data_IF_240293842802
#
_entry.id   IF_240293842802
#
_cell.length_a   1.000
_cell.length_b   1.000
_cell.length_c   1.000
_cell.angle_alpha   90.00
_cell.angle_beta   90.00
_cell.angle_gamma   90.00
#
_symmetry.space_group_name_H-M   'P 1'
#
loop_
_entity.id
_entity.type
_entity.pdbx_description
1 polymer ?
#
# COMPACT_ATOMS: atom_id res chain seq x y z
N UNK A 1 -13.61 -20.44 -6.96
CA UNK A 1 -14.04 -19.82 -7.97
C UNK A 1 -15.21 -18.40 -7.68
N UNK A 2 -14.66 -17.54 -8.37
CA UNK A 2 -15.78 -16.26 -8.23
C UNK A 2 -16.84 -16.74 -8.81
N UNK A 3 -17.66 -16.02 -8.36
CA UNK A 3 -18.95 -16.10 -9.35
C UNK A 3 -18.76 -15.24 -10.70
N UNK A 4 -18.97 -15.92 -11.75
CA UNK A 4 -18.63 -15.29 -13.35
C UNK A 4 -18.82 -13.79 -13.40
N UNK A 5 -20.16 -13.12 -12.99
CA UNK A 5 -20.74 -11.71 -12.69
C UNK A 5 -19.73 -11.27 -11.67
N UNK A 6 -18.95 -11.26 -11.15
CA UNK A 6 -18.30 -10.67 -9.73
C UNK A 6 -17.10 -9.77 -10.71
N UNK A 7 -16.39 -10.11 -11.79
CA UNK A 7 -15.59 -8.96 -12.50
C UNK A 7 -16.47 -8.46 -13.07
N UNK A 8 -16.96 -8.62 -13.94
CA UNK A 8 -17.93 -7.57 -15.15
C UNK A 8 -18.50 -6.60 -14.19
N UNK A 9 -19.26 -7.13 -12.79
CA UNK A 9 -19.76 -5.83 -11.96
C UNK A 9 -18.89 -4.95 -11.21
N UNK A 10 -18.10 -5.58 -10.66
CA UNK A 10 -16.98 -4.76 -9.82
C UNK A 10 -16.39 -3.78 -10.97
N UNK A 11 -15.73 -4.19 -12.74
CA UNK A 11 -15.26 -3.60 -12.93
C UNK A 11 -15.95 -2.11 -13.51
N UNK A 12 -17.60 -2.75 -14.09
CA UNK A 12 -18.31 -1.51 -13.97
C UNK A 12 -18.21 -0.64 -12.81
N UNK A 13 -18.54 -1.01 -11.80
CA UNK A 13 -18.63 -0.05 -10.38
C UNK A 13 -17.28 0.15 -10.25
N UNK A 14 -15.95 -0.28 -10.35
CA UNK A 14 -14.93 0.89 -10.38
C UNK A 14 -14.79 2.03 -11.39
N UNK A 15 -15.45 1.19 -12.75
CA UNK A 15 -15.17 1.94 -13.66
C UNK A 15 -16.09 3.39 -13.29
N UNK A 16 -16.64 3.49 -13.26
CA UNK A 16 -17.98 4.62 -12.72
C UNK A 16 -17.91 5.40 -12.11
N UNK A 17 -16.81 4.90 -10.70
CA UNK A 17 -16.90 5.15 -9.38
C UNK A 17 -15.35 6.45 -9.33
N UNK A 18 -14.83 5.78 -10.72
CA UNK A 18 -13.24 6.44 -10.86
C UNK A 18 -13.05 7.49 -11.85
N UNK A 19 -14.13 7.48 -12.92
CA UNK A 19 -14.67 8.20 -14.12
C UNK A 19 -13.24 9.86 -14.27
N UNK A 20 -13.86 9.92 -13.15
CA UNK A 20 -12.95 11.96 -12.71
C UNK A 20 -11.54 11.58 -12.38
N UNK A 21 -11.06 10.69 -11.85
CA UNK A 21 -10.01 10.08 -11.96
C UNK A 21 -8.69 10.76 -12.82
N UNK A 22 -9.22 11.02 -14.36
CA UNK A 22 -8.57 10.92 -15.33
C UNK A 22 -7.51 12.40 -15.27
N UNK A 23 -9.02 13.56 -15.29
CA UNK A 23 -8.70 14.92 -14.90
C UNK A 23 -7.92 15.34 -13.75
N UNK A 24 -7.85 14.46 -12.45
CA UNK A 24 -6.91 14.56 -11.65
C UNK A 24 -6.37 13.85 -11.90
N UNK A 25 -5.45 13.04 -12.33
CA UNK A 25 -4.11 12.75 -12.62
C UNK A 25 -3.93 13.94 -13.71
N UNK A 26 -4.25 14.54 -14.29
CA UNK A 26 -3.62 15.46 -15.53
C UNK A 26 -2.97 17.00 -14.87
N UNK A 27 -3.97 17.29 -13.81
CA UNK A 27 -3.66 18.43 -12.93
C UNK A 27 -2.73 18.33 -12.17
N UNK A 28 -2.33 16.75 -11.32
CA UNK A 28 -1.27 16.55 -10.53
C UNK A 28 0.29 16.10 -11.48
N UNK A 29 -0.14 15.65 -12.51
CA UNK A 29 0.74 15.61 -13.57
C UNK A 29 1.54 17.21 -13.97
N UNK A 30 0.42 17.94 -14.29
CA UNK A 30 0.94 19.50 -14.83
C UNK A 30 1.81 20.02 -13.62
N UNK A 31 0.72 19.61 -12.16
CA UNK A 31 1.49 20.73 -11.21
C UNK A 31 2.87 20.26 -10.98
N UNK A 32 3.06 18.71 -11.09
CA UNK A 32 4.51 18.29 -10.06
C UNK A 32 5.50 18.45 -11.56
N UNK A 33 5.38 18.60 -12.83
CA UNK A 33 6.13 18.76 -14.06
C UNK A 33 6.56 20.24 -13.81
N UNK A 34 6.03 21.56 -12.94
CA UNK A 34 6.49 22.53 -12.99
C UNK A 34 6.91 22.53 -11.15
N UNK A 35 6.93 21.49 -10.25
CA UNK A 35 7.71 21.84 -8.94
C UNK A 35 8.97 22.11 -9.42
N UNK A 36 9.24 23.07 -8.30
CA UNK A 36 10.69 23.56 -8.19
C UNK A 36 11.49 22.36 -7.60
N UNK A 37 12.68 21.92 -8.81
CA UNK A 37 13.28 20.56 -7.68
C UNK A 37 14.10 21.14 -6.47
N UNK A 38 13.95 21.70 -5.75
CA UNK A 38 14.09 22.10 -4.51
C UNK A 38 13.79 21.30 -3.81
N UNK A 39 12.75 20.70 -3.99
CA UNK A 39 11.82 19.35 -2.99
C UNK A 39 12.29 18.39 -3.68
N UNK A 40 12.33 18.20 -5.29
CA UNK A 40 12.87 17.11 -5.72
C UNK A 40 14.09 16.63 -4.52
N UNK A 41 13.98 15.07 -4.35
CA UNK A 41 15.18 14.58 -3.42
C UNK A 41 16.34 15.00 -3.79
N UNK A 42 17.37 16.24 -3.64
CA UNK A 42 18.71 16.22 -3.69
C UNK A 42 19.21 14.78 -3.41
N UNK A 43 19.82 13.72 -3.83
CA UNK A 43 20.42 12.57 -2.99
C UNK A 43 20.26 12.43 -2.05
N UNK A 44 19.11 11.47 -1.46
CA UNK A 44 18.91 10.78 0.02
C UNK A 44 20.48 9.81 -0.07
N UNK A 45 21.66 10.29 -0.06
CA UNK A 45 23.07 10.26 0.30
C UNK A 45 22.77 9.18 1.83
N UNK A 46 22.24 7.77 1.78
CA UNK A 46 22.50 6.72 2.76
C UNK A 46 21.69 6.04 2.92
N UNK A 47 20.12 6.24 1.98
CA UNK A 47 19.27 4.86 2.43
C UNK A 47 19.14 4.04 1.14
N UNK A 48 20.00 3.21 1.54
CA UNK A 48 20.02 2.01 0.40
C UNK A 48 18.43 1.28 0.81
N UNK A 49 17.28 1.47 -0.06
CA UNK A 49 16.26 0.78 0.24
C UNK A 49 16.57 -0.30 -0.80
N UNK A 50 16.31 -1.79 0.38
CA UNK A 50 17.08 -3.18 0.54
C UNK A 50 17.30 -3.43 -1.07
N UNK A 51 16.13 -3.09 -2.42
CA UNK A 51 16.25 -4.19 -3.25
C UNK A 51 16.16 -2.71 -4.60
N UNK A 52 16.51 -2.09 -4.27
CA UNK A 52 16.48 -1.22 -5.50
C UNK A 52 18.22 -1.53 -6.28
N UNK A 53 17.71 -2.79 -7.14
CA UNK A 53 18.22 -2.97 -8.28
C UNK A 53 19.57 -1.88 -9.16
N UNK A 54 18.67 -0.84 -9.49
CA UNK A 54 18.98 0.15 -10.15
C UNK A 54 20.06 1.38 -9.57
N UNK A 55 21.07 2.06 -9.65
CA UNK A 55 21.76 2.68 -8.82
C UNK A 55 21.09 4.16 -9.14
N UNK A 56 19.77 4.21 -9.56
CA UNK A 56 18.60 5.34 -9.48
C UNK A 56 17.66 5.22 -8.16
N UNK A 57 18.17 6.37 -7.34
CA UNK A 57 17.42 6.47 -6.11
C UNK A 57 16.14 7.42 -6.69
N UNK A 58 15.97 7.53 -8.08
CA UNK A 58 14.90 8.45 -8.37
C UNK A 58 13.40 7.83 -8.65
N UNK A 59 13.36 6.77 -8.26
CA UNK A 59 11.93 5.66 -8.47
C UNK A 59 11.02 6.14 -6.96
N UNK A 60 10.92 7.73 -7.15
CA UNK A 60 9.94 7.70 -6.29
C UNK A 60 8.79 7.15 -7.15
N UNK A 61 8.08 6.26 -6.66
CA UNK A 61 6.86 5.12 -6.73
C UNK A 61 5.72 5.97 -6.40
N UNK A 62 5.64 6.98 -5.79
CA UNK A 62 4.72 8.29 -6.21
C UNK A 62 4.92 9.43 -6.89
N UNK A 63 4.85 8.79 -8.60
CA UNK A 63 4.98 9.78 -9.04
C UNK A 63 4.45 10.79 -9.81
N UNK A 64 3.12 10.81 -9.09
CA UNK A 64 1.83 12.22 -9.27
C UNK A 64 1.72 12.61 -7.87
N UNK A 65 2.11 12.65 -6.97
CA UNK A 65 2.05 13.05 -5.21
C UNK A 65 2.96 14.05 -5.30
N UNK A 66 2.29 15.96 -5.48
CA UNK A 66 3.32 16.70 -5.36
C UNK A 66 3.77 16.82 -4.28
N UNK A 67 4.89 17.81 -3.92
CA UNK A 67 5.50 18.13 -2.78
C UNK A 67 4.67 18.54 -1.43
N UNK A 68 3.79 19.25 -2.38
CA UNK A 68 3.02 20.25 -1.30
C UNK A 68 2.04 19.52 -0.29
N UNK A 69 1.60 18.04 -1.15
CA UNK A 69 1.21 17.10 -0.18
C UNK A 69 1.94 16.05 0.28
N UNK A 70 3.06 15.62 -0.30
CA UNK A 70 4.22 14.90 0.43
C UNK A 70 4.74 15.62 1.56
N UNK A 71 4.63 16.40 1.71
CA UNK A 71 4.96 17.47 2.91
C UNK A 71 4.45 18.33 4.08
N UNK A 72 3.04 18.20 3.50
CA UNK A 72 1.77 18.74 4.33
C UNK A 72 1.86 17.79 5.56
N UNK A 73 1.37 18.46 6.23
CA UNK A 73 0.79 17.95 7.59
C UNK A 73 0.24 16.56 7.45
N UNK A 74 -0.39 15.56 8.19
CA UNK A 74 -1.05 14.40 8.17
C UNK A 74 -2.57 14.79 7.67
N UNK A 75 -3.01 15.65 8.95
CA UNK A 75 -4.39 16.13 8.60
C UNK A 75 -4.21 16.93 7.30
N UNK A 76 -3.49 17.81 6.67
CA UNK A 76 -4.28 18.06 5.40
C UNK A 76 -3.75 16.92 4.13
N UNK A 77 -3.27 16.00 4.40
CA UNK A 77 -3.21 15.26 3.54
C UNK A 77 -4.19 13.98 3.31
N UNK A 78 -4.62 13.89 4.81
CA UNK A 78 -5.96 13.65 4.88
C UNK A 78 -7.27 13.95 3.80
N UNK A 79 -7.01 15.06 3.51
CA UNK A 79 -7.38 15.75 2.31
C UNK A 79 -7.47 15.85 1.21
N UNK A 80 -6.61 15.17 0.70
CA UNK A 80 -5.70 15.55 -0.52
C UNK A 80 -6.58 14.88 -1.65
N UNK A 81 -7.14 13.79 -1.23
CA UNK A 81 -7.90 12.55 -2.09
C UNK A 81 -8.81 12.18 -1.29
N UNK A 82 -9.66 12.91 -0.53
CA UNK A 82 -11.19 12.96 0.66
C UNK A 82 -12.36 12.34 -0.69
N UNK A 83 -11.87 12.72 -1.75
CA UNK A 83 -13.69 12.24 -2.87
C UNK A 83 -13.28 11.71 -3.75
N UNK A 84 -11.97 11.05 -3.81
CA UNK A 84 -11.43 9.54 -4.52
C UNK A 84 -11.64 8.57 -3.70
N UNK A 85 -12.26 7.35 -4.29
CA UNK A 85 -11.71 5.77 -4.45
C UNK A 85 -10.34 5.57 -4.76
N UNK A 86 -9.81 5.09 -3.60
CA UNK A 86 -8.42 4.48 -3.45
C UNK A 86 -8.36 3.14 -4.28
N UNK A 87 -9.31 2.05 -3.10
CA UNK A 87 -9.24 0.97 -3.30
C UNK A 87 -10.84 0.03 -3.38
N UNK A 88 -10.83 -1.09 -3.68
CA UNK A 88 -11.87 -1.97 -3.63
C UNK A 88 -11.35 -3.24 -3.00
N UNK A 89 -12.14 -3.58 -2.12
CA UNK A 89 -11.73 -4.71 -1.62
C UNK A 89 -13.18 -5.78 -1.64
N UNK A 90 -12.89 -6.74 -2.33
CA UNK A 90 -13.65 -8.11 -2.22
C UNK A 90 -13.53 -9.11 -1.45
N UNK A 91 -12.63 -8.79 -0.60
CA UNK A 91 -12.44 -9.65 0.77
C UNK A 91 -11.23 -9.11 1.83
N UNK A 92 -12.16 -7.86 3.04
CA UNK A 92 -12.11 -7.59 3.91
C UNK A 92 -11.95 -8.15 5.36
N UNK A 93 -10.66 -8.64 5.96
CA UNK A 93 -10.83 -8.77 7.70
C UNK A 93 -10.50 -7.76 8.29
N UNK A 94 -10.95 -6.86 8.86
CA UNK A 94 -10.30 -6.43 10.03
C UNK A 94 -9.35 -5.03 9.86
N UNK A 95 -8.47 -4.93 8.50
CA UNK A 95 -7.55 -4.05 8.67
C UNK A 95 -6.88 -4.47 7.34
N UNK A 96 -6.67 -6.01 6.93
CA UNK A 96 -5.84 -6.25 5.56
C UNK A 96 -7.00 -6.52 4.55
N UNK A 97 -6.37 -6.44 3.50
CA UNK A 97 -6.74 -6.87 2.10
C UNK A 97 -6.26 -8.06 1.50
N UNK A 98 -6.89 -9.42 0.87
CA UNK A 98 -6.89 -10.26 0.44
C UNK A 98 -6.69 -10.24 -0.75
N UNK A 99 -8.20 -9.58 -1.81
CA UNK A 99 -8.60 -9.70 -3.13
C UNK A 99 -8.88 -7.98 -3.21
N UNK A 100 -7.94 -7.21 -3.76
CA UNK A 100 -8.21 -5.77 -4.22
C UNK A 100 -8.47 -5.67 -5.27
N UNK A 101 -9.15 -4.74 -6.09
CA UNK A 101 -8.50 -3.51 -6.57
C UNK A 101 -7.99 -2.21 -6.65
N UNK A 102 -6.93 -1.99 -7.10
CA UNK A 102 -5.98 -0.39 -6.60
C UNK A 102 -6.57 0.35 -7.94
N UNK A 103 -6.82 1.91 -7.74
CA UNK A 103 -7.38 2.49 -8.79
C UNK A 103 -6.13 3.26 -9.24
N UNK A 104 -5.94 3.60 -10.48
CA UNK A 104 -4.79 4.26 -11.43
C UNK A 104 -4.27 5.24 -10.29
N UNK A 105 -5.15 6.40 -9.89
CA UNK A 105 -5.17 7.33 -8.92
C UNK A 105 -4.03 6.81 -7.88
N UNK A 106 -4.59 6.03 -6.90
CA UNK A 106 -4.12 5.66 -5.79
C UNK A 106 -2.59 4.99 -6.20
N UNK A 107 -2.32 4.05 -6.91
CA UNK A 107 -0.81 3.81 -7.50
C UNK A 107 -0.13 4.59 -7.54
N UNK A 108 -0.64 5.90 -8.46
CA UNK A 108 0.44 7.19 -9.18
C UNK A 108 0.74 8.35 -8.08
N UNK A 109 0.22 8.31 -6.74
CA UNK A 109 0.34 8.79 -5.81
C UNK A 109 0.05 8.10 -4.53
N UNK A 110 0.05 7.08 -4.19
CA UNK A 110 0.61 6.28 -2.90
C UNK A 110 1.62 5.44 -3.42
N UNK A 111 1.89 5.08 -4.67
CA UNK A 111 2.90 4.57 -5.04
C UNK A 111 2.95 2.72 -5.30
N UNK A 112 4.05 2.13 -5.17
CA UNK A 112 3.68 0.46 -5.28
C UNK A 112 3.90 0.68 -3.56
N UNK A 113 3.93 -1.20 -3.64
CA UNK A 113 3.90 -1.99 -2.19
C UNK A 113 5.81 -1.32 -1.89
N UNK A 114 5.18 -1.46 -0.54
CA UNK A 114 7.16 -1.47 0.42
C UNK A 114 7.64 -2.62 0.12
N UNK A 115 8.71 -2.78 -0.73
CA UNK A 115 9.44 -4.35 -0.53
C UNK A 115 10.62 -4.06 0.43
N UNK A 116 10.67 -3.41 1.69
CA UNK A 116 10.96 -3.62 2.59
C UNK A 116 9.84 -5.05 3.76
N UNK A 117 8.72 -4.86 3.55
CA UNK A 117 7.94 -6.13 3.59
C UNK A 117 8.25 -7.08 3.06
N UNK A 118 9.11 -8.14 3.59
CA UNK A 118 9.92 -8.92 2.76
C UNK A 118 10.04 -10.10 3.85
N UNK A 119 9.80 -11.39 3.66
CA UNK A 119 9.07 -12.38 2.49
C UNK A 119 7.56 -12.23 2.57
N UNK A 120 6.45 -12.21 3.30
CA UNK A 120 5.05 -11.82 3.46
C UNK A 120 4.83 -10.94 4.88
N UNK A 121 3.33 -10.05 4.85
CA UNK A 121 2.55 -9.91 5.87
C UNK A 121 2.83 -8.38 5.53
N UNK A 122 2.09 -7.51 6.27
CA UNK A 122 2.13 -5.92 6.40
C UNK A 122 2.10 -5.07 5.01
N UNK A 123 2.34 -5.89 4.20
CA UNK A 123 2.75 -4.95 2.80
C UNK A 123 1.13 -4.48 2.62
N UNK A 124 -0.17 -5.17 2.85
CA UNK A 124 -1.40 -4.66 2.27
C UNK A 124 -1.99 -3.66 3.73
N UNK A 125 -1.54 -4.21 4.95
CA UNK A 125 -1.50 -2.76 6.24
C UNK A 125 -0.94 -1.39 5.51
N UNK A 126 0.21 -1.76 5.06
CA UNK A 126 1.22 -0.43 4.92
C UNK A 126 0.65 0.28 3.95
N UNK A 127 0.03 -0.39 2.62
CA UNK A 127 -0.30 0.43 1.22
C UNK A 127 -1.83 0.76 2.00
N UNK A 128 -2.84 0.37 2.88
CA UNK A 128 -4.29 0.83 3.33
C UNK A 128 -3.75 1.62 4.37
N UNK A 129 -2.92 1.82 4.79
CA UNK A 129 -2.63 3.00 6.01
C UNK A 129 -1.85 4.28 5.23
N UNK A 130 -1.16 4.07 3.84
CA UNK A 130 -0.66 4.93 3.12
C UNK A 130 -1.69 5.23 2.55
N UNK A 131 -2.85 5.04 1.98
CA UNK A 131 -4.27 4.94 1.29
C UNK A 131 -5.26 6.07 2.33
N UNK A 132 -4.85 5.95 3.49
CA UNK A 132 -5.63 6.64 4.54
C UNK A 132 -5.01 8.15 5.09
N UNK A 133 -4.18 7.85 4.97
CA UNK A 133 -3.08 8.61 5.44
C UNK A 133 -3.21 10.09 4.22
N UNK A 134 -3.43 9.76 2.89
CA UNK A 134 -3.78 10.66 1.72
C UNK A 134 -5.23 11.07 1.66
N UNK A 135 -6.22 10.00 2.23
CA UNK A 135 -8.05 10.36 2.58
C UNK A 135 -8.54 9.43 1.45
N UNK A 136 -7.52 8.76 0.59
CA UNK A 136 -8.49 8.10 0.18
C UNK A 136 -9.69 7.27 0.84
N UNK A 137 -11.09 6.91 -0.47
CA UNK A 137 -12.28 6.04 0.47
C UNK A 137 -11.51 5.05 -0.17
N UNK A 138 -11.96 3.99 1.24
CA UNK A 138 -12.35 2.61 0.92
C UNK A 138 -13.31 1.57 0.29
N UNK A 139 -14.10 1.23 -0.50
CA UNK A 139 -14.96 0.38 -1.04
C UNK A 139 -15.05 -0.87 -0.53
N UNK A 140 -15.79 -1.54 0.20
CA UNK A 140 -16.06 -3.24 0.02
C UNK A 140 -17.13 -3.71 -0.47
N UNK A 141 -16.48 -4.79 -1.51
CA UNK A 141 -17.32 -4.96 -1.85
C UNK A 141 -17.42 -6.94 -2.33
N UNK A 142 -18.52 -6.95 -1.48
CA UNK A 142 -19.11 -8.28 -1.20
C UNK A 142 -19.69 -9.16 -1.93
N UNK A 143 -18.64 -9.35 -3.34
CA UNK A 143 -19.47 -9.88 -4.07
C UNK A 143 -18.69 -11.53 -4.28
N UNK A 144 -19.68 -12.32 -3.83
CA UNK A 144 -19.23 -14.30 -4.04
C UNK A 144 -18.61 -14.19 -2.68
N UNK A 145 -18.27 -15.67 -2.23
CA UNK A 145 -17.74 -16.39 -1.14
C UNK A 145 -16.58 -16.45 -2.18
N UNK A 146 -15.13 -16.18 -1.15
CA UNK A 146 -13.85 -16.29 -1.15
C UNK A 146 -13.73 -17.28 -0.22
N UNK A 147 -12.88 -18.21 -0.71
CA UNK A 147 -12.68 -19.42 0.03
C UNK A 147 -11.16 -18.98 0.10
N UNK A 148 -9.90 -19.13 1.45
CA UNK A 148 -9.13 -19.19 1.98
C UNK A 148 -8.42 -20.79 1.66
N UNK A 149 -8.16 -20.92 0.73
CA UNK A 149 -7.41 -22.56 1.04
C UNK A 149 -6.13 -21.98 1.91
N UNK A 150 -6.01 -22.89 3.04
CA UNK A 150 -5.23 -22.61 4.55
C UNK A 150 -3.83 -22.67 3.95
N UNK A 151 -2.88 -22.11 5.10
CA UNK A 151 -1.76 -21.89 5.07
C UNK A 151 -1.19 -23.65 5.24
N UNK A 152 -1.97 -24.56 4.14
CA UNK A 152 -1.02 -25.69 3.90
C UNK A 152 0.36 -25.99 3.59
N UNK A 153 0.49 -24.86 3.08
CA UNK A 153 2.03 -24.75 2.58
C UNK A 153 3.31 -24.29 3.24
N UNK A 154 2.80 -23.22 3.84
CA UNK A 154 2.72 -22.88 5.21
C UNK A 154 3.27 -23.72 6.62
N UNK A 155 2.58 -24.94 6.41
CA UNK A 155 2.92 -25.69 8.03
C UNK A 155 3.73 -26.80 7.18
N UNK A 156 3.27 -27.72 5.80
CA UNK A 156 4.25 -28.08 5.15
C UNK A 156 5.55 -27.96 4.61
N UNK A 157 5.77 -26.52 4.42
CA UNK A 157 7.38 -26.19 4.53
C UNK A 157 8.22 -27.13 5.57
N UNK A 158 7.93 -26.57 6.37
CA UNK A 158 8.69 -27.55 7.67
C UNK A 158 8.85 -29.12 7.66
N UNK A 159 8.25 -29.71 6.66
CA UNK A 159 8.04 -31.30 6.29
C UNK A 159 8.87 -31.45 4.92
N UNK A 160 9.09 -30.31 3.83
CA UNK A 160 9.62 -30.30 2.93
C UNK A 160 11.19 -30.46 2.93
N UNK A 161 12.04 -30.76 2.05
CA UNK A 161 13.38 -31.64 1.98
C UNK A 161 13.90 -30.00 1.69
N UNK A 162 15.21 -30.02 2.12
CA UNK A 162 15.69 -28.27 2.58
C UNK A 162 15.45 -27.69 1.27
N UNK A 163 15.83 -28.35 -0.40
CA UNK A 163 15.81 -27.52 -1.70
C UNK A 163 14.72 -26.60 -1.94
N UNK A 164 13.28 -27.24 -1.51
CA UNK A 164 12.20 -27.20 -2.02
C UNK A 164 11.83 -25.74 -0.94
N UNK A 165 12.06 -25.96 0.26
CA UNK A 165 11.69 -24.74 1.04
C UNK A 165 12.70 -23.96 2.36
N UNK A 166 14.05 -24.55 1.81
CA UNK A 166 15.24 -23.57 2.81
C UNK A 166 14.92 -22.05 2.26
N UNK A 167 14.60 -21.40 1.05
CA UNK A 167 14.23 -20.26 0.95
C UNK A 167 13.19 -19.32 1.55
N UNK A 168 12.15 -20.10 2.14
CA UNK A 168 11.06 -19.52 2.60
C UNK A 168 11.27 -19.92 4.49
N UNK A 169 11.78 -20.79 4.76
CA UNK A 169 12.51 -21.21 6.01
C UNK A 169 13.45 -19.49 6.72
N UNK A 170 14.29 -20.08 5.84
CA UNK A 170 15.74 -18.55 6.13
C UNK A 170 14.66 -17.21 5.82
N UNK A 171 13.87 -17.20 4.96
CA UNK A 171 13.79 -15.64 5.19
C UNK A 171 12.74 -15.21 6.22
N UNK A 172 11.91 -16.33 6.82
CA UNK A 172 10.54 -16.74 7.58
C UNK A 172 11.59 -16.12 9.13
N UNK A 173 12.32 -16.83 9.44
CA UNK A 173 13.48 -16.95 10.11
C UNK A 173 14.11 -15.09 10.26
N UNK A 174 14.34 -14.56 9.73
CA UNK A 174 14.84 -13.54 10.06
C UNK A 174 13.68 -12.41 10.78
N UNK A 175 12.77 -12.89 10.63
CA UNK A 175 11.39 -11.86 11.21
C UNK A 175 11.29 -10.27 10.63
N UNK A 176 11.82 -9.71 9.87
CA UNK A 176 12.27 -8.38 9.95
C UNK A 176 11.04 -7.90 9.60
N UNK A 177 10.26 -8.10 9.40
CA UNK A 177 8.80 -7.34 8.83
C UNK A 177 8.00 -6.61 10.15
N UNK A 178 8.28 -7.41 11.12
CA UNK A 178 7.50 -6.71 12.57
C UNK A 178 8.08 -5.32 13.21
N UNK A 179 9.81 -5.85 13.08
CA UNK A 179 10.65 -4.33 13.13
C UNK A 179 10.59 -3.63 12.15
N UNK A 180 10.24 -3.86 11.08
CA UNK A 180 10.29 -2.71 10.17
C UNK A 180 8.65 -2.30 10.38
N UNK A 181 7.90 -2.74 10.28
CA UNK A 181 6.62 -2.41 10.99
C UNK A 181 6.31 -1.62 11.87
N UNK A 182 7.27 -1.41 13.01
CA UNK A 182 7.12 -1.26 14.51
C UNK A 182 8.06 0.18 14.02
N UNK A 183 9.13 0.43 13.73
CA UNK A 183 9.89 1.43 13.19
C UNK A 183 9.07 2.15 12.10
N UNK A 184 8.66 1.74 11.56
CA UNK A 184 7.66 2.33 10.22
C UNK A 184 6.78 3.62 10.56
N UNK A 185 5.95 2.24 11.24
CA UNK A 185 4.37 2.53 11.82
C UNK A 185 4.35 2.48 13.38
N UNK A 186 5.36 2.72 14.08
CA UNK A 186 4.94 2.92 15.51
C UNK A 186 4.03 1.47 16.44
N UNK A 187 3.41 0.18 14.92
CA UNK A 187 2.55 -0.81 15.53
C UNK A 187 3.28 -1.79 15.03
N UNK A 188 3.32 -2.89 15.72
CA UNK A 188 3.81 -4.41 15.07
C UNK A 188 3.08 -5.61 14.35
N UNK A 189 1.51 -5.48 14.63
CA UNK A 189 1.07 -6.24 13.48
C UNK A 189 -0.51 -4.86 13.44
N UNK A 190 -0.91 -5.24 12.15
CA UNK A 190 -2.65 -4.50 12.47
C UNK A 190 -3.54 -5.55 11.72
N UNK A 191 -2.90 -6.58 11.48
CA UNK A 191 -3.83 -7.94 10.59
C UNK A 191 -4.61 -8.45 11.85
N UNK A 192 -4.02 -8.82 13.18
CA UNK A 192 -4.86 -9.35 14.03
C UNK A 192 -5.27 -8.42 15.14
N UNK A 193 -5.57 -7.70 14.91
CA UNK A 193 -6.50 -6.49 15.99
C UNK A 193 -7.38 -5.35 15.40
N UNK A 194 -8.33 -5.37 15.40
CA UNK A 194 -9.07 -4.12 14.33
C UNK A 194 -8.78 -2.81 15.30
N UNK A 195 -8.99 -1.90 14.37
CA UNK A 195 -8.84 -0.28 14.57
C UNK A 195 -9.86 -0.36 15.73
N UNK A 196 -9.51 -0.28 16.68
CA UNK A 196 -10.34 0.28 18.14
C UNK A 196 -9.61 1.47 18.16
N UNK A 197 -10.54 2.75 18.10
CA UNK A 197 -9.98 3.75 18.15
C UNK A 197 -9.62 5.10 17.58
N UNK A 198 -10.75 5.59 17.73
CA UNK A 198 -10.53 7.24 16.40
C UNK A 198 -8.77 7.79 16.56
N UNK A 199 -8.28 7.80 14.97
CA UNK A 199 -7.07 8.54 14.83
C UNK A 199 -7.16 9.66 15.06
N UNK A 200 -6.97 9.92 15.80
CA UNK A 200 -6.23 11.67 16.61
C UNK A 200 -5.03 11.91 15.68
N UNK A 201 -4.78 12.69 15.05
CA UNK A 201 -3.69 12.83 14.77
C UNK A 201 -2.21 12.31 14.84
N UNK A 202 -1.50 11.66 14.02
CA UNK A 202 -0.33 11.21 13.77
C UNK A 202 0.61 11.72 12.38
N UNK A 203 1.59 12.57 12.99
CA UNK A 203 3.01 13.22 12.32
C UNK A 203 3.18 11.97 11.62
N UNK A 204 4.26 11.21 10.52
CA UNK A 204 5.08 10.51 10.60
C UNK A 204 6.37 11.21 11.23
N UNK A 205 6.87 10.62 11.97
CA UNK A 205 9.01 10.91 12.44
C UNK A 205 9.36 11.02 11.02
N UNK A 206 9.35 12.66 11.32
CA UNK A 206 10.68 13.55 11.06
C UNK A 206 11.79 12.45 10.61
N UNK A 207 11.83 11.84 8.99
CA UNK A 207 12.77 11.26 8.87
C UNK A 207 14.08 12.28 8.52
N UNK A 208 15.10 12.57 9.43
CA UNK A 208 15.99 13.86 9.44
C UNK A 208 17.26 12.95 8.27
#
# INVERSE_FOLDING_TARGET
MFSPDLLPNLLRDVHEMTRHDAARMDELSAEVANEPSEYSPVLRRGLRVLRSTVNDSRLSTSALLPDRIRYASAKEREKAFSKHYGHFCAYYKSSCFVSVMLTRLAISTVGYFDENFYPDCVEDVDYGLRLRLLGFQERNVLCGKLLHRGSSNIRFSNEMEPPDALWYRRVRSLSANQPYAMMKWNRPRACSGGCKGHMTAWSPQRFG
#
